data_IF_446598303920
#
_entry.id   IF_446598303920
#
_cell.length_a   1.000
_cell.length_b   1.000
_cell.length_c   1.000
_cell.angle_alpha   90.00
_cell.angle_beta   90.00
_cell.angle_gamma   90.00
#
_symmetry.space_group_name_H-M   'P 1'
#
loop_
_entity.id
_entity.type
_entity.pdbx_description
1 polymer ?
#
# COMPACT_ATOMS: atom_id res chain seq x y z
N UNK A 1 19.84 -16.73 18.37
CA UNK A 1 18.86 -15.80 18.42
C UNK A 1 18.41 -16.53 16.96
N UNK A 2 16.98 -15.28 16.64
CA UNK A 2 16.65 -15.24 15.50
C UNK A 2 17.26 -14.01 14.95
N UNK A 3 16.85 -14.06 13.45
CA UNK A 3 17.54 -12.69 13.17
C UNK A 3 16.30 -11.76 12.50
N UNK A 4 16.16 -10.72 11.92
CA UNK A 4 15.31 -10.04 11.06
C UNK A 4 16.12 -9.21 9.94
N UNK A 5 15.55 -9.39 8.90
CA UNK A 5 16.19 -9.05 7.55
C UNK A 5 14.91 -7.41 7.28
N UNK A 6 15.29 -6.70 7.09
CA UNK A 6 14.43 -5.62 6.73
C UNK A 6 14.36 -5.33 5.16
N UNK A 7 13.18 -5.68 4.67
CA UNK A 7 13.27 -5.47 2.80
C UNK A 7 11.94 -4.34 2.44
N UNK A 8 13.21 -3.94 1.21
CA UNK A 8 12.65 -2.57 0.70
C UNK A 8 11.97 -2.59 -0.66
N UNK A 9 11.36 -2.33 -1.51
CA UNK A 9 11.35 -1.92 -2.32
C UNK A 9 11.15 -0.56 -3.03
N UNK A 10 11.98 0.31 -3.89
CA UNK A 10 11.84 1.54 -4.06
C UNK A 10 12.25 1.71 -5.82
N UNK A 11 11.53 2.60 -5.97
CA UNK A 11 11.58 3.39 -7.42
C UNK A 11 11.06 4.62 -7.30
N UNK A 12 12.31 5.75 -7.77
CA UNK A 12 12.14 6.99 -7.63
C UNK A 12 11.67 7.48 -5.99
N UNK A 13 11.92 7.09 -5.51
CA UNK A 13 11.93 7.80 -3.46
C UNK A 13 12.93 8.55 -3.03
N UNK A 14 14.17 9.46 -3.52
CA UNK A 14 14.95 9.77 -3.45
C UNK A 14 14.39 10.79 -1.96
N UNK A 15 13.19 11.40 -2.11
CA UNK A 15 12.97 12.25 -0.80
C UNK A 15 12.43 11.23 0.30
N UNK A 16 12.03 9.92 0.06
CA UNK A 16 11.42 9.02 1.13
C UNK A 16 12.42 8.11 1.98
N UNK A 17 13.11 7.58 0.88
CA UNK A 17 13.90 6.54 1.09
C UNK A 17 14.56 6.40 1.85
N UNK A 18 15.61 7.04 2.53
CA UNK A 18 16.43 7.38 3.69
C UNK A 18 16.02 7.89 4.80
N UNK A 19 14.81 8.03 5.15
CA UNK A 19 14.12 7.97 6.56
C UNK A 19 13.52 7.03 6.82
N UNK A 20 12.96 5.81 5.81
CA UNK A 20 12.06 4.81 5.64
C UNK A 20 13.77 3.77 6.69
N UNK A 21 14.84 3.73 5.76
CA UNK A 21 16.02 3.40 6.06
C UNK A 21 16.64 3.46 7.05
N UNK A 22 16.42 4.74 7.72
CA UNK A 22 16.98 5.58 9.16
C UNK A 22 15.92 4.61 10.27
N UNK A 23 14.72 4.58 9.66
CA UNK A 23 13.68 4.04 10.98
C UNK A 23 14.13 2.56 10.87
N UNK A 24 14.58 2.10 9.83
CA UNK A 24 15.27 0.28 10.29
C UNK A 24 16.14 -0.10 10.40
N UNK A 25 17.36 1.03 10.56
CA UNK A 25 18.95 0.65 10.27
C UNK A 25 19.36 -0.23 11.67
N UNK A 26 18.27 -0.19 12.63
CA UNK A 26 18.56 -1.10 13.78
C UNK A 26 18.08 -2.64 13.55
N UNK A 27 17.83 -3.17 12.64
CA UNK A 27 17.43 -4.94 11.70
C UNK A 27 19.03 -5.45 12.14
N UNK A 28 19.25 -6.51 11.45
CA UNK A 28 20.18 -7.37 11.43
C UNK A 28 20.61 -6.76 10.06
N UNK A 29 20.04 -7.42 9.19
CA UNK A 29 20.16 -6.96 7.60
C UNK A 29 18.78 -6.00 7.34
N UNK A 30 19.31 -5.23 5.75
CA UNK A 30 18.41 -4.57 5.01
C UNK A 30 19.12 -5.06 3.66
N UNK A 31 17.24 -5.23 2.98
CA UNK A 31 17.79 -5.46 1.53
C UNK A 31 17.05 -4.11 1.02
N UNK A 32 17.79 -4.02 -0.06
CA UNK A 32 16.76 -3.38 -1.24
C UNK A 32 16.77 -3.74 -2.78
N UNK A 33 15.55 -3.56 -3.19
CA UNK A 33 15.45 -3.85 -4.33
C UNK A 33 14.64 -2.83 -5.13
N UNK A 34 15.38 -2.07 -6.30
CA UNK A 34 15.19 -1.10 -6.85
C UNK A 34 14.54 -1.36 -7.90
N UNK A 35 13.80 -0.13 -8.80
CA UNK A 35 13.27 -0.55 -10.03
C UNK A 35 13.55 -0.11 -11.27
N UNK A 36 14.97 0.23 -11.33
CA UNK A 36 15.59 1.02 -12.32
C UNK A 36 15.25 2.66 -12.21
N UNK A 37 15.50 2.92 -10.82
CA UNK A 37 15.34 4.09 -10.54
C UNK A 37 16.91 5.35 -11.64
N UNK A 38 15.54 6.69 -11.52
CA UNK A 38 16.67 7.39 -12.41
C UNK A 38 17.34 8.68 -11.49
N UNK A 39 16.82 8.97 -10.09
CA UNK A 39 16.86 9.61 -9.08
C UNK A 39 18.38 9.26 -8.30
N UNK A 40 18.53 9.85 -7.06
CA UNK A 40 19.39 9.21 -6.21
C UNK A 40 19.44 8.00 -5.27
N UNK A 41 17.81 7.51 -5.48
CA UNK A 41 17.08 6.41 -4.63
C UNK A 41 18.08 5.04 -4.41
N UNK A 42 18.68 5.16 -5.74
CA UNK A 42 19.96 3.78 -5.30
C UNK A 42 20.96 3.92 -4.81
N UNK A 43 21.79 5.09 -4.87
CA UNK A 43 22.75 6.08 -4.18
C UNK A 43 22.59 5.85 -2.57
N UNK A 44 21.00 6.51 -2.08
CA UNK A 44 21.25 6.58 -0.89
C UNK A 44 20.59 5.34 -0.17
N UNK A 45 20.45 4.12 -1.20
CA UNK A 45 19.87 2.93 -0.64
C UNK A 45 21.67 2.15 -0.21
N UNK A 46 22.15 2.36 -0.95
CA UNK A 46 24.04 2.04 -0.76
C UNK A 46 24.42 2.57 0.40
N UNK A 47 24.10 3.73 1.01
CA UNK A 47 24.22 4.65 1.91
C UNK A 47 23.92 3.52 3.23
N UNK A 48 23.14 2.55 3.39
CA UNK A 48 22.77 1.82 4.46
C UNK A 48 22.78 0.29 4.47
N UNK A 49 23.04 -0.19 3.02
CA UNK A 49 23.44 -1.80 3.08
C UNK A 49 24.07 -2.09 1.16
N UNK A 50 24.78 -3.22 1.13
CA UNK A 50 25.58 -3.42 0.40
C UNK A 50 24.44 -4.15 -0.12
N UNK A 51 23.49 -4.93 0.22
CA UNK A 51 22.21 -5.93 -0.35
C UNK A 51 21.57 -4.72 -1.43
N UNK A 52 22.18 -4.44 -2.40
CA UNK A 52 21.43 -3.42 -3.29
C UNK A 52 20.75 -4.26 -4.52
N UNK A 53 20.03 -4.61 -5.07
CA UNK A 53 19.64 -5.04 -6.69
C UNK A 53 18.74 -4.23 -7.50
N UNK A 54 18.98 -4.03 -8.60
CA UNK A 54 18.84 -2.74 -9.62
C UNK A 54 18.02 -3.95 -10.50
N UNK A 55 16.97 -3.68 -11.36
CA UNK A 55 16.18 -4.48 -12.13
C UNK A 55 14.81 -4.29 -12.31
N UNK A 56 14.65 -4.81 -13.80
CA UNK A 56 12.98 -3.61 -14.17
C UNK A 56 11.93 -4.93 -13.39
N UNK A 57 10.67 -3.57 -13.33
CA UNK A 57 9.38 -3.99 -12.89
C UNK A 57 8.75 -4.82 -13.38
N UNK A 58 8.68 -6.11 -12.43
CA UNK A 58 7.98 -7.46 -12.82
C UNK A 58 6.41 -7.39 -12.53
N UNK A 59 6.16 -6.37 -11.37
CA UNK A 59 4.75 -6.25 -10.59
C UNK A 59 5.22 -6.05 -9.24
N UNK A 60 4.29 -5.23 -7.93
CA UNK A 60 4.45 -5.65 -6.78
C UNK A 60 4.78 -7.04 -5.87
N UNK A 61 4.29 -8.02 -6.24
CA UNK A 61 4.40 -9.13 -5.34
C UNK A 61 5.44 -9.82 -5.83
N UNK A 62 5.89 -9.76 -7.60
CA UNK A 62 7.46 -10.44 -7.86
C UNK A 62 8.64 -9.49 -7.44
N UNK A 63 8.44 -8.32 -7.17
CA UNK A 63 9.62 -7.57 -6.67
C UNK A 63 9.54 -7.66 -4.75
N UNK A 64 8.61 -7.51 -4.20
CA UNK A 64 8.70 -7.92 -2.80
C UNK A 64 9.21 -9.49 -3.19
N UNK A 65 8.66 -10.40 -3.62
CA UNK A 65 8.90 -11.76 -3.50
C UNK A 65 10.91 -12.19 -4.00
N UNK A 66 11.02 -11.05 -4.30
CA UNK A 66 12.66 -10.68 -4.85
C UNK A 66 13.25 -10.50 -4.11
N UNK A 67 12.76 -9.27 -3.42
CA UNK A 67 13.33 -8.63 -2.11
C UNK A 67 13.47 -10.27 -0.68
N UNK A 68 12.14 -10.40 -0.66
CA UNK A 68 12.37 -11.75 0.13
C UNK A 68 13.35 -12.80 0.33
N UNK A 69 13.66 -12.94 -1.17
CA UNK A 69 14.47 -14.62 -1.52
C UNK A 69 16.01 -14.12 -1.70
N UNK A 70 16.28 -12.78 -1.47
CA UNK A 70 17.97 -11.94 -1.25
C UNK A 70 18.16 -12.11 0.35
N UNK A 71 16.87 -12.16 0.97
CA UNK A 71 17.28 -11.78 3.25
C UNK A 71 17.62 -12.94 3.76
N UNK A 72 18.46 -13.43 4.45
CA UNK A 72 19.21 -14.61 4.69
C UNK A 72 18.84 -14.69 6.32
N UNK A 73 17.77 -13.86 7.31
CA UNK A 73 17.30 -13.81 8.19
C UNK A 73 16.19 -14.32 8.02
N UNK A 74 15.85 -14.86 9.57
CA UNK A 74 14.98 -15.99 10.07
C UNK A 74 13.44 -15.37 10.02
N UNK A 75 13.05 -13.92 10.11
CA UNK A 75 12.22 -12.85 10.02
C UNK A 75 12.52 -11.79 8.84
N UNK A 76 10.96 -11.25 8.78
CA UNK A 76 11.46 -10.47 7.34
C UNK A 76 10.29 -9.21 7.99
N UNK A 77 10.93 -7.87 8.02
CA UNK A 77 9.99 -6.87 8.28
C UNK A 77 9.98 -6.27 6.24
N UNK A 78 8.97 -6.46 6.11
CA UNK A 78 8.53 -5.96 4.25
C UNK A 78 7.83 -4.39 4.77
N UNK A 79 9.12 -3.56 4.05
CA UNK A 79 8.08 -2.08 4.41
C UNK A 79 8.53 -1.56 3.06
N UNK A 80 7.52 0.20 2.71
CA UNK A 80 7.47 0.06 1.69
C UNK A 80 7.84 1.42 1.54
N UNK A 81 9.17 1.95 0.52
CA UNK A 81 9.61 3.13 0.83
C UNK A 81 9.30 4.47 1.53
N UNK A 82 8.06 4.73 1.64
CA UNK A 82 7.21 5.70 2.40
C UNK A 82 6.48 5.11 3.35
N UNK A 83 6.88 4.16 4.22
CA UNK A 83 6.95 3.69 5.73
C UNK A 83 8.20 4.38 6.44
N UNK A 84 7.55 4.07 7.57
CA UNK A 84 8.78 4.24 8.67
C UNK A 84 8.43 3.41 9.96
N UNK A 85 9.00 2.42 10.81
CA UNK A 85 9.15 2.33 11.71
C UNK A 85 9.39 3.40 13.49
N UNK A 86 8.33 3.08 14.22
CA UNK A 86 7.88 4.01 15.19
C UNK A 86 8.80 3.02 16.25
N UNK A 87 9.55 4.35 17.34
CA UNK A 87 9.94 3.39 18.18
C UNK A 87 9.49 2.51 18.68
N UNK A 88 8.48 2.83 19.14
CA UNK A 88 6.86 1.42 19.73
C UNK A 88 7.35 0.26 19.01
N UNK A 89 7.03 0.49 17.57
CA UNK A 89 6.97 -0.88 17.09
C UNK A 89 8.29 -1.57 16.95
N UNK A 90 9.61 -0.52 16.57
CA UNK A 90 10.46 -1.18 16.86
C UNK A 90 10.83 -2.11 18.40
N UNK A 91 10.41 -1.91 19.54
CA UNK A 91 10.78 -2.61 20.69
C UNK A 91 9.79 -3.66 20.34
N UNK A 92 8.80 -3.39 20.07
CA UNK A 92 7.94 -4.92 19.60
C UNK A 92 8.88 -6.10 18.97
N UNK A 93 8.76 -5.26 17.75
CA UNK A 93 9.38 -6.35 16.47
C UNK A 93 10.77 -6.58 17.26
N UNK A 94 11.77 -6.05 18.04
CA UNK A 94 12.76 -6.68 18.58
C UNK A 94 12.65 -7.44 19.65
N UNK A 95 11.42 -7.41 20.18
CA UNK A 95 11.10 -8.41 21.63
C UNK A 95 10.34 -9.92 20.88
N UNK A 96 9.67 -9.85 20.01
CA UNK A 96 8.86 -11.00 18.51
C UNK A 96 10.19 -11.93 17.96
N UNK A 97 11.07 -10.97 17.83
CA UNK A 97 12.50 -11.93 17.01
C UNK A 97 12.83 -12.50 18.06
N UNK A 98 13.43 -11.49 18.89
CA UNK A 98 14.48 -12.18 20.10
C UNK A 98 13.97 -13.36 20.66
N UNK A 99 12.49 -13.64 21.08
CA UNK A 99 11.80 -14.40 22.06
C UNK A 99 10.96 -15.58 21.28
N UNK A 100 11.30 -15.58 19.75
CA UNK A 100 10.87 -16.55 18.59
C UNK A 100 9.19 -16.24 18.56
N UNK A 101 8.83 -15.27 18.56
CA UNK A 101 7.20 -15.35 18.68
C UNK A 101 6.23 -15.82 18.40
N UNK A 102 5.21 -15.88 18.74
CA UNK A 102 3.96 -17.40 18.75
C UNK A 102 3.64 -17.49 17.54
N UNK A 103 3.86 -16.69 16.84
CA UNK A 103 3.05 -16.54 15.09
C UNK A 103 3.76 -16.13 14.49
N UNK A 104 3.25 -16.72 13.05
CA UNK A 104 4.14 -16.88 11.72
C UNK A 104 4.44 -15.54 11.27
N UNK A 105 3.30 -14.66 11.60
CA UNK A 105 2.99 -13.41 10.62
C UNK A 105 2.33 -12.38 11.69
N UNK A 106 2.37 -11.33 11.48
CA UNK A 106 2.11 -10.25 12.23
C UNK A 106 1.77 -8.66 11.45
N UNK A 107 -0.06 -8.60 11.60
CA UNK A 107 -0.51 -7.54 10.67
C UNK A 107 -0.38 -6.26 11.55
N UNK A 108 0.20 -5.20 11.02
CA UNK A 108 0.65 -4.00 11.57
C UNK A 108 -0.17 -2.88 11.42
N UNK A 109 -0.91 -1.58 12.27
CA UNK A 109 -1.42 -1.09 11.86
C UNK A 109 -0.85 0.62 11.41
N UNK A 110 -1.50 0.68 10.14
CA UNK A 110 -0.50 1.82 9.35
C UNK A 110 -1.31 3.53 10.12
N UNK A 111 -0.34 4.18 10.63
CA UNK A 111 -1.22 5.46 10.80
C UNK A 111 -0.59 6.44 9.73
N UNK A 112 -1.21 6.77 8.20
CA UNK A 112 -1.68 7.85 7.71
C UNK A 112 -1.14 8.68 7.74
N UNK A 113 0.00 9.39 7.25
CA UNK A 113 -0.32 10.70 7.46
C UNK A 113 -0.30 11.59 5.80
N UNK A 114 -1.06 12.56 6.07
CA UNK A 114 -1.52 13.32 4.86
C UNK A 114 -1.00 15.08 5.21
N UNK A 115 -0.34 15.39 4.15
CA UNK A 115 0.52 16.74 4.44
C UNK A 115 0.79 16.91 6.23
N UNK A 116 1.90 16.43 6.62
CA UNK A 116 2.23 16.85 7.46
C UNK A 116 1.53 16.15 9.12
N UNK A 117 0.35 15.69 9.01
CA UNK A 117 -0.17 15.04 9.65
C UNK A 117 -1.06 13.63 9.88
N UNK A 118 -1.15 13.23 11.24
CA UNK A 118 -1.73 12.24 10.81
C UNK A 118 -3.35 11.91 11.08
N UNK A 119 -3.84 11.64 10.02
CA UNK A 119 -5.71 11.74 9.52
C UNK A 119 -6.13 10.62 10.42
N UNK A 120 -6.76 10.01 11.10
CA UNK A 120 -7.30 9.29 12.85
C UNK A 120 -8.87 8.56 11.79
N UNK A 121 -9.91 9.60 11.07
CA UNK A 121 -11.09 9.79 11.01
C UNK A 121 -10.88 9.30 9.66
N UNK A 122 -11.98 9.03 9.49
CA UNK A 122 -12.54 8.81 7.68
C UNK A 122 -12.26 7.31 7.02
N UNK A 123 -12.36 6.41 7.96
CA UNK A 123 -12.38 5.04 7.44
C UNK A 123 -10.42 4.89 7.01
N UNK A 124 -9.44 5.76 7.91
CA UNK A 124 -8.30 5.71 7.24
C UNK A 124 -7.40 4.99 8.38
N UNK A 125 -7.71 4.72 9.50
CA UNK A 125 -7.47 4.28 10.94
C UNK A 125 -8.53 3.10 12.00
N UNK A 126 -7.73 2.03 12.02
CA UNK A 126 -6.65 1.19 11.77
C UNK A 126 -6.78 0.59 10.43
N UNK A 127 -5.36 0.99 9.78
CA UNK A 127 -5.20 0.37 7.84
C UNK A 127 -4.16 -0.78 8.38
N UNK A 128 -4.63 -2.48 8.72
CA UNK A 128 -3.92 -2.81 9.09
C UNK A 128 -3.37 -3.76 7.81
N UNK A 129 -2.07 -3.87 7.75
CA UNK A 129 -1.19 -4.68 6.34
C UNK A 129 -0.05 -6.09 7.48
N UNK A 130 -0.29 -6.83 7.17
CA UNK A 130 0.82 -8.04 6.93
C UNK A 130 2.19 -7.26 6.47
N UNK A 131 2.90 -7.19 7.20
CA UNK A 131 4.18 -6.67 7.36
C UNK A 131 5.16 -7.40 7.79
N UNK A 132 5.45 -7.98 9.22
CA UNK A 132 6.37 -8.93 9.54
C UNK A 132 6.41 -10.30 9.77
N UNK A 133 6.91 -11.55 9.28
CA UNK A 133 6.32 -12.58 8.66
C UNK A 133 8.06 -13.46 9.04
N UNK A 134 7.85 -14.65 9.51
CA UNK A 134 8.96 -15.44 9.24
C UNK A 134 9.28 -15.72 7.73
N UNK A 135 10.12 -15.73 7.42
CA UNK A 135 11.00 -15.49 5.56
C UNK A 135 10.40 -17.04 4.90
N UNK A 136 10.82 -18.06 5.69
CA UNK A 136 9.51 -19.34 5.31
C UNK A 136 8.24 -19.80 4.96
N UNK A 137 7.40 -18.69 5.65
CA UNK A 137 6.16 -18.67 5.87
C UNK A 137 5.34 -17.95 4.67
N UNK A 138 5.80 -16.55 4.59
CA UNK A 138 5.15 -15.30 3.90
C UNK A 138 5.64 -15.45 2.47
N UNK A 139 4.69 -15.04 1.34
CA UNK A 139 4.77 -15.11 0.22
C UNK A 139 3.84 -13.72 -0.23
N UNK A 140 4.05 -12.85 -0.90
CA UNK A 140 3.32 -11.98 -1.60
C UNK A 140 2.76 -12.78 -2.80
N UNK A 141 1.68 -12.49 -3.11
CA UNK A 141 0.66 -12.84 -4.34
C UNK A 141 -0.02 -11.78 -5.15
N UNK A 142 -0.02 -11.50 -6.54
CA UNK A 142 -0.52 -10.72 -7.19
C UNK A 142 -2.59 -11.01 -7.14
N UNK A 143 -2.85 -9.80 -6.84
CA UNK A 143 -4.73 -9.60 -6.46
C UNK A 143 -4.35 -8.63 -7.91
N UNK A 144 -5.63 -8.25 -8.63
CA UNK A 144 -5.91 -7.39 -9.66
C UNK A 144 -5.66 -5.91 -9.27
N UNK A 145 -5.77 -5.70 -7.88
CA UNK A 145 -5.37 -4.26 -7.42
C UNK A 145 -4.31 -3.51 -6.43
N UNK A 146 -4.57 -4.87 -5.82
CA UNK A 146 -3.24 -4.83 -4.48
C UNK A 146 -2.80 -6.16 -4.63
N UNK A 147 -1.72 -5.96 -4.12
CA UNK A 147 -0.62 -7.65 -3.63
C UNK A 147 -1.05 -7.53 -2.37
N UNK A 148 -0.90 -8.93 -2.19
CA UNK A 148 -0.88 -9.48 -0.82
C UNK A 148 -0.49 -10.42 0.01
N UNK A 149 0.53 -10.17 1.13
CA UNK A 149 0.87 -11.64 2.06
C UNK A 149 0.65 -12.63 2.58
N UNK A 150 0.45 -13.23 2.00
CA UNK A 150 -0.10 -14.91 2.58
C UNK A 150 1.00 -15.64 3.60
N UNK A 151 1.03 -15.93 4.20
CA UNK A 151 0.97 -16.40 5.69
C UNK A 151 0.76 -17.86 6.02
N UNK A 152 1.98 -18.66 5.89
CA UNK A 152 1.50 -20.33 6.24
C UNK A 152 1.23 -20.19 7.81
N UNK A 153 0.90 -20.37 8.69
CA UNK A 153 0.34 -20.70 10.19
C UNK A 153 -0.43 -19.31 10.83
N UNK A 154 0.10 -18.95 11.66
CA UNK A 154 -0.72 -18.12 12.65
C UNK A 154 -0.51 -16.93 12.39
N UNK A 155 -1.42 -16.08 12.44
CA UNK A 155 -1.20 -14.65 12.43
C UNK A 155 -1.69 -13.28 13.46
N UNK A 156 -0.76 -12.62 13.75
CA UNK A 156 -1.45 -12.06 14.75
C UNK A 156 -1.72 -10.18 14.71
N UNK A 157 -1.99 -9.75 15.46
CA UNK A 157 -2.20 -8.34 15.13
C UNK A 157 -1.71 -7.63 16.43
N UNK A 158 -0.75 -6.81 15.92
CA UNK A 158 0.01 -5.42 16.43
C UNK A 158 -0.76 -4.18 16.46
N UNK A 159 -0.54 -3.61 17.99
CA UNK A 159 -1.06 -2.31 18.04
C UNK A 159 -0.04 -0.97 17.91
N UNK A 160 1.26 -1.28 17.77
CA UNK A 160 1.92 -0.41 17.90
C UNK A 160 2.34 -0.04 16.03
N UNK A 161 1.87 1.23 15.52
CA UNK A 161 1.91 1.19 14.22
C UNK A 161 3.51 1.64 13.60
N UNK A 162 3.13 1.55 12.09
CA UNK A 162 3.74 2.20 10.83
C UNK A 162 3.59 3.51 10.87
N UNK A 163 4.35 4.79 10.55
CA UNK A 163 3.90 5.47 9.57
C UNK A 163 4.32 5.51 8.40
N UNK A 164 3.11 6.22 7.63
CA UNK A 164 2.18 5.99 6.24
C UNK A 164 2.49 7.19 6.00
N UNK A 165 3.44 7.67 4.90
CA UNK A 165 3.54 9.26 3.99
C UNK A 165 2.84 8.77 2.52
N UNK A 166 1.41 8.79 2.46
CA UNK A 166 0.78 8.09 1.29
C UNK A 166 1.04 8.69 0.44
N UNK A 167 1.23 9.96 -0.08
CA UNK A 167 1.46 10.81 -1.13
C UNK A 167 2.24 11.78 -0.99
N UNK A 168 2.86 12.40 -1.62
CA UNK A 168 3.97 13.54 -2.08
C UNK A 168 2.97 15.04 -1.69
N UNK A 169 2.22 14.98 -2.26
CA UNK A 169 1.00 16.30 -2.42
C UNK A 169 -0.45 15.58 -3.35
N UNK A 170 -0.89 16.79 -3.55
CA UNK A 170 -2.41 16.63 -4.49
C UNK A 170 -1.99 16.09 -5.25
N UNK A 171 -1.23 16.24 -6.44
CA UNK A 171 -0.90 15.99 -7.82
C UNK A 171 -0.41 14.54 -7.76
N UNK A 172 -0.19 14.15 -7.20
CA UNK A 172 0.59 12.55 -6.87
C UNK A 172 -0.71 11.60 -6.80
N UNK A 173 -1.64 12.25 -5.72
CA UNK A 173 -2.73 11.79 -5.41
C UNK A 173 -4.01 11.70 -6.35
N UNK A 174 -4.34 12.38 -7.01
CA UNK A 174 -4.75 12.66 -7.75
C UNK A 174 -4.21 11.92 -9.14
N UNK A 175 -2.96 11.60 -9.57
CA UNK A 175 -2.23 10.57 -10.16
C UNK A 175 -2.27 9.45 -10.11
N UNK A 176 -2.06 9.09 -9.02
CA UNK A 176 -2.73 7.38 -8.61
C UNK A 176 -3.96 7.02 -8.24
N UNK A 177 -4.99 8.20 -7.76
CA UNK A 177 -6.50 8.20 -7.95
C UNK A 177 -6.81 7.54 -9.60
N UNK A 178 -5.93 8.20 -10.80
CA UNK A 178 -6.98 8.26 -12.13
C UNK A 178 -6.51 6.63 -12.24
N UNK A 179 -5.43 6.37 -11.74
CA UNK A 179 -4.28 5.05 -12.41
C UNK A 179 -4.92 4.17 -11.73
N UNK A 180 -5.62 4.26 -10.32
CA UNK A 180 -6.44 2.81 -9.17
C UNK A 180 -7.80 2.80 -10.18
N UNK A 181 -8.68 4.04 -10.26
CA UNK A 181 -9.76 3.88 -10.31
C UNK A 181 -9.81 3.20 -11.94
N UNK A 182 -8.99 2.92 -12.94
CA UNK A 182 -9.06 2.32 -14.05
C UNK A 182 -8.50 0.83 -13.70
N UNK A 183 -7.94 1.10 -13.13
CA UNK A 183 -7.83 -0.78 -12.73
C UNK A 183 -8.65 -1.46 -11.76
N UNK A 184 -9.17 -0.72 -11.36
CA UNK A 184 -10.82 -1.01 -10.61
C UNK A 184 -11.75 -1.08 -11.58
N UNK A 185 -11.91 -0.60 -12.21
CA UNK A 185 -13.02 -0.64 -13.29
C UNK A 185 -12.96 -1.58 -14.04
N UNK A 186 -11.95 -1.74 -14.97
CA UNK A 186 -11.40 -3.05 -15.64
C UNK A 186 -11.92 -4.31 -14.65
N UNK A 187 -11.33 -4.72 -13.40
CA UNK A 187 -11.85 -5.34 -12.34
C UNK A 187 -13.22 -5.48 -12.44
N UNK A 188 -14.01 -4.58 -12.39
CA UNK A 188 -15.29 -4.55 -12.13
C UNK A 188 -16.53 -4.83 -13.68
N UNK A 189 -15.36 -4.64 -14.71
CA UNK A 189 -16.00 -4.87 -16.13
C UNK A 189 -15.76 -6.45 -16.52
N UNK A 190 -14.23 -6.83 -15.79
CA UNK A 190 -13.95 -8.53 -15.81
C UNK A 190 -14.92 -9.11 -15.39
N UNK A 191 -15.70 -8.70 -13.83
CA UNK A 191 -16.70 -9.03 -13.18
C UNK A 191 -18.00 -9.08 -14.09
N UNK A 192 -18.21 -8.75 -14.96
CA UNK A 192 -19.66 -8.38 -15.41
C UNK A 192 -20.19 -7.33 -14.75
N UNK A 193 -19.71 -7.01 -13.82
CA UNK A 193 -20.67 -5.50 -12.91
C UNK A 193 -21.18 -4.77 -13.81
N UNK A 194 -22.44 -4.62 -13.67
CA UNK A 194 -23.22 -3.40 -14.40
C UNK A 194 -23.19 -2.27 -13.55
N UNK A 195 -22.90 -0.48 -14.41
CA UNK A 195 -23.15 0.57 -13.87
C UNK A 195 -24.02 1.28 -14.41
N UNK A 196 -25.32 1.71 -14.06
CA UNK A 196 -26.23 2.89 -14.28
C UNK A 196 -25.68 3.98 -14.24
N UNK A 197 -26.82 5.20 -14.63
CA UNK A 197 -26.73 5.97 -14.54
C UNK A 197 -26.66 6.80 -13.02
N UNK A 198 -27.58 6.38 -12.83
CA UNK A 198 -27.70 6.68 -11.14
C UNK A 198 -26.50 6.40 -10.27
N UNK A 199 -25.77 5.28 -10.57
CA UNK A 199 -24.65 5.07 -9.83
C UNK A 199 -23.73 5.88 -9.87
N UNK A 200 -23.53 6.96 -10.91
CA UNK A 200 -22.73 8.01 -11.10
C UNK A 200 -22.39 8.78 -10.07
N UNK A 201 -24.22 9.18 -9.51
CA UNK A 201 -24.57 10.16 -8.35
C UNK A 201 -24.63 9.59 -7.14
N UNK A 202 -25.23 8.30 -6.98
CA UNK A 202 -25.37 7.96 -5.57
C UNK A 202 -24.19 7.40 -4.68
N UNK A 203 -23.16 6.36 -5.55
CA UNK A 203 -22.11 5.89 -4.83
C UNK A 203 -21.33 6.80 -4.66
N UNK A 204 -20.73 8.30 -5.40
CA UNK A 204 -20.08 8.89 -4.85
C UNK A 204 -20.78 9.55 -3.70
N UNK A 205 -21.36 10.04 -4.14
CA UNK A 205 -22.36 10.96 -2.50
C UNK A 205 -22.06 9.97 -1.08
N UNK A 206 -22.79 8.50 -1.76
CA UNK A 206 -22.76 7.31 -0.57
C UNK A 206 -21.34 7.46 0.09
N UNK A 207 -20.10 7.56 -0.32
CA UNK A 207 -19.04 7.52 -0.61
C UNK A 207 -18.36 8.72 0.57
N UNK A 208 -18.74 10.08 0.08
CA UNK A 208 -18.95 10.97 1.23
C UNK A 208 -19.51 11.09 2.32
N UNK A 209 -20.51 10.76 2.41
CA UNK A 209 -21.32 10.44 3.06
C UNK A 209 -20.22 9.66 4.03
N UNK A 210 -20.55 8.31 4.03
CA UNK A 210 -19.89 7.48 4.98
C UNK A 210 -18.65 7.97 5.22
N UNK A 211 -17.58 8.48 5.13
CA UNK A 211 -16.03 8.85 5.35
C UNK A 211 -16.46 9.88 5.67
N UNK A 212 -16.87 11.29 5.68
CA UNK A 212 -16.83 12.32 6.28
C UNK A 212 -17.84 12.68 7.53
N UNK A 213 -18.88 11.51 7.25
CA UNK A 213 -19.90 11.64 8.52
C UNK A 213 -20.32 10.44 8.95
N UNK A 214 -20.36 9.40 9.07
CA UNK A 214 -20.26 8.17 9.56
C UNK A 214 -19.03 7.71 9.94
N UNK A 215 -18.13 7.87 9.34
CA UNK A 215 -16.88 7.51 9.77
C UNK A 215 -16.09 8.40 10.32
N UNK A 216 -16.77 9.62 10.59
CA UNK A 216 -16.29 10.87 11.27
C UNK A 216 -15.09 11.74 10.57
N UNK A 217 -14.81 11.97 9.19
CA UNK A 217 -14.05 12.26 8.92
C UNK A 217 -13.69 13.82 8.96
N UNK A 218 -14.73 14.46 9.27
CA UNK A 218 -14.86 15.44 10.25
C UNK A 218 -14.00 16.46 11.02
N UNK A 219 -13.58 15.29 12.05
CA UNK A 219 -12.64 15.78 12.97
C UNK A 219 -11.29 15.18 13.09
N UNK A 220 -11.29 15.39 11.62
CA UNK A 220 -9.36 15.89 11.16
C UNK A 220 -9.47 17.13 10.48
N UNK A 221 -10.79 17.62 10.71
CA UNK A 221 -11.07 19.12 9.89
C UNK A 221 -10.58 19.62 8.96
N UNK A 222 -10.41 20.02 7.87
CA UNK A 222 -9.82 20.62 7.02
C UNK A 222 -9.21 19.59 5.87
N UNK A 223 -8.40 18.62 6.53
CA UNK A 223 -7.80 17.39 6.04
C UNK A 223 -9.23 15.90 5.48
N UNK A 224 -9.51 16.26 6.86
CA UNK A 224 -10.64 15.50 6.22
C UNK A 224 -12.06 15.15 5.58
N UNK A 225 -12.05 16.76 5.12
CA UNK A 225 -12.68 17.02 4.17
C UNK A 225 -12.60 17.06 3.13
N UNK A 226 -11.07 17.24 2.89
CA UNK A 226 -10.13 17.47 1.13
C UNK A 226 -10.26 15.98 1.02
N UNK A 227 -10.01 14.92 2.11
CA UNK A 227 -9.92 13.91 1.61
C UNK A 227 -10.94 12.82 1.32
N UNK A 228 -12.26 13.16 1.84
CA UNK A 228 -13.43 12.51 1.50
C UNK A 228 -13.78 12.99 0.20
N UNK A 229 -13.71 14.25 -0.10
CA UNK A 229 -13.96 15.40 -1.60
C UNK A 229 -13.02 14.10 -2.56
N UNK A 230 -11.79 14.27 -2.64
CA UNK A 230 -10.79 13.25 -2.97
C UNK A 230 -10.96 11.64 -3.35
N UNK A 231 -11.54 10.64 -1.69
CA UNK A 231 -12.00 9.60 -2.29
C UNK A 231 -13.60 9.51 -2.84
N UNK A 232 -14.17 10.67 -2.78
CA UNK A 232 -15.30 10.56 -3.80
C UNK A 232 -15.23 10.55 -5.38
N UNK A 233 -14.00 11.52 -5.72
CA UNK A 233 -13.41 11.49 -6.86
C UNK A 233 -13.45 10.29 -7.38
N UNK A 234 -12.22 9.46 -6.58
CA UNK A 234 -12.22 8.47 -6.96
C UNK A 234 -12.59 7.08 -7.37
N UNK A 235 -14.01 7.46 -6.31
CA UNK A 235 -15.40 6.39 -6.49
C UNK A 235 -15.94 6.93 -8.04
N UNK A 236 -16.66 8.36 -8.17
CA UNK A 236 -16.59 8.55 -9.49
C UNK A 236 -16.24 8.22 -10.46
N UNK A 237 -14.98 8.28 -10.60
CA UNK A 237 -13.90 8.04 -12.18
C UNK A 237 -13.92 7.04 -12.07
N UNK A 238 -13.99 5.91 -11.48
CA UNK A 238 -14.13 4.29 -11.28
C UNK A 238 -15.37 4.20 -12.11
N UNK A 239 -16.86 4.88 -11.31
CA UNK A 239 -18.27 4.29 -11.95
C UNK A 239 -18.21 5.25 -13.06
N UNK A 240 -17.72 5.75 -13.63
CA UNK A 240 -18.14 6.53 -14.90
C UNK A 240 -17.07 6.04 -16.31
N UNK A 241 -16.09 5.29 -15.75
CA UNK A 241 -15.14 4.42 -16.63
C UNK A 241 -15.79 2.93 -16.71
N UNK A 242 -16.38 2.83 -15.93
CA UNK A 242 -17.32 1.62 -16.57
C UNK A 242 -18.38 1.50 -17.15
N UNK A 243 -19.38 2.35 -16.69
CA UNK A 243 -20.29 3.13 -17.69
C UNK A 243 -20.00 3.60 -19.13
N UNK A 244 -18.81 4.42 -19.29
CA UNK A 244 -18.18 4.40 -20.43
C UNK A 244 -18.39 2.94 -21.19
N UNK A 245 -17.29 2.25 -21.01
CA UNK A 245 -16.69 1.10 -21.50
C UNK A 245 -18.07 0.10 -21.44
N UNK A 246 -19.12 0.05 -20.83
CA UNK A 246 -20.62 -0.55 -21.23
C UNK A 246 -21.14 0.20 -22.05
N UNK A 247 -21.03 1.29 -22.70
CA UNK A 247 -21.77 1.98 -23.64
C UNK A 247 -21.22 1.77 -24.70
N UNK A 248 -20.11 1.93 -24.45
CA UNK A 248 -19.05 1.40 -25.97
C UNK A 248 -19.42 0.31 -26.79
N UNK A 249 -19.39 -1.17 -25.18
CA UNK A 249 -19.86 -2.39 -26.36
C UNK A 249 -21.46 -2.45 -26.88
N UNK A 250 -22.14 -1.94 -26.34
CA UNK A 250 -23.54 -1.32 -26.23
C UNK A 250 -23.55 -1.29 -27.85
N UNK A 251 -23.14 -0.06 -28.12
CA UNK A 251 -22.85 0.52 -29.68
C UNK A 251 -22.36 -0.50 -30.72
N UNK A 252 -21.08 -0.82 -30.26
CA UNK A 252 -20.62 -1.98 -31.43
C UNK A 252 -21.40 -3.48 -31.66
N UNK A 253 -21.79 -3.99 -30.58
CA UNK A 253 -23.06 -4.97 -30.25
C UNK A 253 -23.89 -4.64 -31.37
N UNK A 254 -24.62 -3.78 -31.43
CA UNK A 254 -25.81 -2.95 -32.37
C UNK A 254 -25.62 -3.38 -33.69
N UNK A 255 -24.28 -2.40 -34.59
CA UNK A 255 -23.82 -2.53 -35.69
C UNK A 255 -23.82 -4.35 -36.14
N UNK A 256 -23.80 -5.17 -35.75
CA UNK A 256 -23.82 -6.49 -35.66
C UNK A 256 -25.01 -7.43 -35.99
N UNK A 257 -26.07 -6.57 -35.71
CA UNK A 257 -27.29 -6.78 -36.19
C UNK A 257 -28.43 -6.56 -37.05
N UNK A 258 -27.69 -5.41 -37.88
CA UNK A 258 -28.59 -4.71 -39.05
C UNK A 258 -27.88 -5.38 -40.63
#
# INVERSE_FOLDING_TARGET
>A
MSRLTVTVIAWNEEERLRACLESAAWADEIVVVDAESVDKTVQIAREFTDKVSVRAWPGFANQKNFAIEQATCDWILSLDADERVTPELRERVQAIVKNDGPADGYSIPRRNVFWGRWVRHGGLYPDYQLRLFRGAAGRFVENAVHESVTVSGRVETLTEPLLHHSYKDLEDFVRRSNRYSTLSAQDWIRRGKEVGLSSLVTRPLGRFFSMYIVQRGFLDGWRGFVLAVLYTEYVFLRMAKVWEAQRARKSRGGNQKS
#
